data_IF_448643296161
#
_entry.id   IF_448643296161
#
_cell.length_a   1.000
_cell.length_b   1.000
_cell.length_c   1.000
_cell.angle_alpha   90.00
_cell.angle_beta   90.00
_cell.angle_gamma   90.00
#
_symmetry.space_group_name_H-M   'P 1'
#
loop_
_entity.id
_entity.type
_entity.pdbx_description
1 polymer ?
#
# COMPACT_ATOMS: atom_id res chain seq x y z
N UNK A 1 10.88 -26.19 -8.67
CA UNK A 1 9.99 -25.18 -9.43
C UNK A 1 9.40 -24.74 -8.61
N UNK A 2 9.53 -23.47 -7.73
CA UNK A 2 8.95 -22.25 -6.78
C UNK A 2 7.75 -22.05 -6.71
N UNK A 3 7.09 -22.96 -5.64
CA UNK A 3 5.66 -22.41 -4.76
C UNK A 3 5.64 -21.47 -3.55
N UNK A 4 4.58 -20.24 -3.87
CA UNK A 4 4.39 -19.70 -2.93
C UNK A 4 3.53 -20.21 -2.06
N UNK A 5 3.56 -20.61 -0.31
CA UNK A 5 1.84 -20.56 0.12
C UNK A 5 2.18 -19.09 1.02
N UNK A 6 0.61 -19.08 0.88
CA UNK A 6 0.27 -17.81 2.05
C UNK A 6 0.00 -17.92 3.71
N UNK A 7 1.59 -17.32 4.19
CA UNK A 7 1.38 -17.65 6.00
C UNK A 7 0.91 -16.91 6.61
N UNK A 8 0.87 -16.80 7.66
CA UNK A 8 0.64 -15.49 8.81
C UNK A 8 1.51 -15.82 9.63
N UNK A 9 2.11 -14.62 10.04
CA UNK A 9 3.06 -14.52 10.85
C UNK A 9 2.59 -14.10 12.30
N UNK A 10 2.55 -14.87 13.28
CA UNK A 10 1.81 -14.70 14.87
C UNK A 10 3.02 -15.99 16.09
N UNK A 11 3.10 -15.01 16.70
CA UNK A 11 4.07 -15.86 17.56
C UNK A 11 5.47 -16.17 17.51
N UNK A 12 6.27 -15.25 16.64
CA UNK A 12 7.53 -15.97 15.93
C UNK A 12 7.18 -17.09 15.18
N UNK A 13 6.32 -16.98 14.66
CA UNK A 13 5.74 -18.75 14.04
C UNK A 13 5.06 -18.78 12.47
N UNK A 14 5.71 -19.29 11.40
CA UNK A 14 5.10 -19.03 10.46
C UNK A 14 3.84 -19.46 10.27
N UNK A 15 2.57 -19.45 10.23
CA UNK A 15 1.12 -20.20 10.24
C UNK A 15 0.48 -20.38 9.11
N UNK A 16 1.00 -21.69 8.02
CA UNK A 16 0.06 -21.52 6.76
C UNK A 16 -1.33 -21.47 6.63
N UNK A 17 -1.83 -20.83 5.63
CA UNK A 17 -3.27 -20.68 5.80
C UNK A 17 -4.30 -22.13 5.41
N UNK A 18 -3.60 -23.27 5.08
CA UNK A 18 -3.62 -24.24 4.22
C UNK A 18 -2.97 -25.23 3.89
N UNK A 19 -2.95 -26.63 3.85
CA UNK A 19 -2.44 -27.71 3.56
C UNK A 19 -0.96 -27.34 2.97
N UNK A 20 0.39 -27.67 3.42
CA UNK A 20 1.09 -27.71 2.40
C UNK A 20 1.82 -28.78 2.12
N UNK A 21 1.43 -28.96 0.67
CA UNK A 21 1.83 -30.10 -0.04
C UNK A 21 2.91 -30.30 -0.65
N UNK A 22 3.69 -31.58 -0.74
CA UNK A 22 4.96 -31.65 -1.20
C UNK A 22 6.40 -31.45 -0.61
N UNK A 23 6.48 -31.16 0.75
CA UNK A 23 7.66 -31.06 1.65
C UNK A 23 7.66 -31.89 2.08
N UNK A 24 8.89 -32.50 2.73
CA UNK A 24 9.41 -33.78 3.32
C UNK A 24 9.56 -33.14 4.76
N UNK A 25 9.09 -34.19 5.89
CA UNK A 25 9.57 -33.44 7.51
C UNK A 25 11.33 -33.45 7.62
N UNK A 26 11.16 -32.22 8.02
CA UNK A 26 12.64 -31.32 8.21
C UNK A 26 13.45 -31.18 7.11
N UNK A 27 12.44 -31.01 5.98
CA UNK A 27 13.71 -30.67 4.60
C UNK A 27 13.49 -29.16 4.91
N UNK A 28 15.29 -28.27 4.11
CA UNK A 28 15.68 -27.21 4.70
C UNK A 28 14.92 -26.30 3.69
N UNK A 29 14.09 -25.00 3.79
CA UNK A 29 13.27 -24.25 3.23
C UNK A 29 14.50 -22.95 3.33
N UNK A 30 14.07 -21.89 1.99
CA UNK A 30 14.33 -20.47 2.24
C UNK A 30 12.84 -19.94 2.02
N UNK A 31 12.78 -19.01 2.76
CA UNK A 31 11.41 -17.95 2.94
C UNK A 31 11.58 -16.92 2.29
N UNK A 32 10.85 -16.45 0.93
CA UNK A 32 10.76 -14.75 0.47
C UNK A 32 9.23 -13.85 1.63
N UNK A 33 10.24 -12.86 1.79
CA UNK A 33 8.68 -12.27 2.62
C UNK A 33 8.47 -11.18 1.75
N UNK A 34 6.81 -11.22 1.18
CA UNK A 34 6.61 -10.06 0.15
C UNK A 34 5.21 -9.19 1.36
N UNK A 35 5.49 -8.45 2.31
CA UNK A 35 4.40 -8.11 3.03
C UNK A 35 3.49 -7.39 2.16
N UNK A 36 2.11 -7.46 2.33
CA UNK A 36 1.26 -7.23 1.29
C UNK A 36 1.33 -5.59 1.68
N UNK A 37 1.08 -4.71 0.97
CA UNK A 37 1.37 -2.80 1.31
C UNK A 37 0.11 -3.04 1.97
N UNK A 38 -0.11 -2.58 3.26
CA UNK A 38 -1.34 -1.82 3.86
C UNK A 38 -1.84 -0.70 3.46
N UNK A 39 -2.61 -0.98 2.45
CA UNK A 39 -3.43 0.31 1.81
C UNK A 39 -4.01 1.27 2.87
N UNK A 40 -3.15 2.17 3.70
CA UNK A 40 -3.92 3.53 4.38
C UNK A 40 -5.39 3.38 3.88
N UNK A 41 -6.51 3.75 4.72
CA UNK A 41 -7.49 3.98 4.42
C UNK A 41 -7.66 5.73 3.52
N UNK A 42 -8.16 5.92 2.72
CA UNK A 42 -8.34 7.06 1.96
C UNK A 42 -8.33 8.16 3.09
N UNK A 43 -9.18 8.15 4.50
CA UNK A 43 -9.13 8.93 5.71
C UNK A 43 -7.70 9.07 6.28
N UNK A 44 -6.99 8.16 6.41
CA UNK A 44 -5.81 8.15 7.05
C UNK A 44 -4.63 8.92 6.43
N UNK A 45 -5.18 9.24 4.95
CA UNK A 45 -4.03 10.47 4.01
C UNK A 45 -4.76 11.81 3.57
N UNK A 46 -6.00 11.68 3.58
CA UNK A 46 -6.54 12.89 3.42
C UNK A 46 -7.26 14.27 4.50
N UNK A 47 -6.51 15.03 4.64
CA UNK A 47 -6.85 16.13 5.05
C UNK A 47 -8.01 17.14 4.53
N UNK A 48 -8.71 17.93 5.82
CA UNK A 48 -9.44 19.07 5.47
C UNK A 48 -8.57 20.03 5.41
N UNK A 49 -8.83 21.17 4.61
CA UNK A 49 -7.96 22.70 4.40
C UNK A 49 -9.37 23.30 4.54
N UNK A 50 -9.28 24.42 5.39
CA UNK A 50 -10.10 25.71 5.59
C UNK A 50 -10.06 26.37 3.92
N UNK A 51 -11.60 27.38 4.12
CA UNK A 51 -11.98 28.12 2.92
C UNK A 51 -10.60 29.04 2.82
N UNK A 52 -10.03 29.47 3.69
CA UNK A 52 -9.05 30.29 3.60
C UNK A 52 -7.92 29.91 3.41
N UNK A 53 -7.39 29.26 3.98
CA UNK A 53 -6.13 28.00 2.99
C UNK A 53 -6.49 27.49 1.81
N UNK A 54 -7.38 27.26 1.58
CA UNK A 54 -8.19 26.95 0.25
C UNK A 54 -7.73 27.86 -0.97
N UNK A 55 -8.58 29.44 -0.85
CA UNK A 55 -7.87 30.56 -1.67
C UNK A 55 -6.79 30.81 -1.57
N UNK A 56 -5.72 30.34 -0.26
CA UNK A 56 -4.38 31.11 -0.90
C UNK A 56 -3.96 29.98 -1.46
N UNK A 57 -4.46 28.80 -1.47
CA UNK A 57 -3.74 27.57 -2.42
C UNK A 57 -4.06 28.10 -3.78
N UNK A 58 -5.23 28.54 -4.46
CA UNK A 58 -5.60 28.28 -5.49
C UNK A 58 -4.82 29.64 -6.10
N UNK A 59 -4.75 30.47 -4.84
CA UNK A 59 -3.90 31.82 -5.83
C UNK A 59 -2.87 31.43 -6.01
N UNK A 60 -1.94 30.93 -5.38
CA UNK A 60 -0.45 30.08 -5.66
C UNK A 60 -0.16 29.51 -6.95
N UNK A 61 -1.64 28.67 -6.98
CA UNK A 61 -1.56 27.90 -8.30
C UNK A 61 -1.25 29.06 -9.62
N UNK A 62 -2.51 29.85 -9.65
CA UNK A 62 -2.49 30.79 -10.16
C UNK A 62 -1.52 31.82 -10.69
N UNK A 63 -0.57 31.90 -9.94
CA UNK A 63 0.76 32.83 -9.69
C UNK A 63 1.55 31.93 -10.56
N UNK A 64 1.68 30.61 -10.29
CA UNK A 64 2.70 29.77 -10.78
C UNK A 64 2.31 28.89 -12.00
N UNK A 65 1.28 28.62 -12.10
CA UNK A 65 0.71 27.83 -13.55
C UNK A 65 -0.49 29.13 -13.71
N UNK A 66 0.34 29.46 -15.64
CA UNK A 66 -0.81 29.85 -16.37
C UNK A 66 -2.64 29.46 -16.14
N UNK A 67 -3.54 30.08 -16.31
CA UNK A 67 -4.74 29.53 -16.63
C UNK A 67 -4.53 29.64 -17.68
N UNK A 68 -5.34 28.53 -17.89
CA UNK A 68 -5.52 27.85 -19.69
C UNK A 68 -6.93 28.08 -19.39
N UNK A 69 -6.76 29.07 -20.61
CA UNK A 69 -7.99 29.74 -21.14
C UNK A 69 -8.17 29.15 -22.27
N UNK A 70 -9.52 28.35 -22.75
CA UNK A 70 -9.71 27.87 -23.96
C UNK A 70 -11.31 26.80 -23.79
N UNK A 71 -12.15 26.86 -24.31
CA UNK A 71 -12.97 25.96 -24.43
C UNK A 71 -12.92 24.52 -25.20
N UNK A 72 -12.90 23.50 -24.52
CA UNK A 72 -12.64 21.75 -24.61
C UNK A 72 -13.04 21.13 -25.92
#
# INVERSE_FOLDING_TARGET
MTKAIEVVYEDNVFKPLGPVEGLKEHERMVAIFSPRPVKKGLHDIVGTMTHDEAIAMQKLIDEEFEKIEGEW
#
